data_IF_765378063158
#
_entry.id   IF_765378063158
#
_cell.length_a   1.000
_cell.length_b   1.000
_cell.length_c   1.000
_cell.angle_alpha   90.00
_cell.angle_beta   90.00
_cell.angle_gamma   90.00
#
_symmetry.space_group_name_H-M   'P 1'
#
loop_
_entity.id
_entity.type
_entity.pdbx_description
1 polymer ?
#
# COMPACT_ATOMS: atom_id res chain seq x y z
N UNK A 1 -7.79 -12.27 -18.08
CA UNK A 1 -7.22 -11.10 -18.82
C UNK A 1 -6.55 -10.38 -17.21
N UNK A 2 -5.09 -10.35 -18.02
CA UNK A 2 -4.16 -9.54 -17.12
C UNK A 2 -4.68 -8.20 -16.61
N UNK A 3 -5.42 -7.71 -15.61
CA UNK A 3 -5.87 -6.35 -15.67
C UNK A 3 -4.36 -5.57 -15.20
N UNK A 4 -3.51 -4.75 -16.10
CA UNK A 4 -2.75 -4.48 -15.94
C UNK A 4 -2.76 -2.84 -14.83
N UNK A 5 -3.64 -3.46 -14.08
CA UNK A 5 -4.41 -1.98 -12.95
C UNK A 5 -2.97 -1.92 -11.88
N UNK A 6 -1.78 -1.20 -12.51
CA UNK A 6 -1.22 -0.33 -11.48
C UNK A 6 -1.74 0.47 -10.54
N UNK A 7 -1.58 -0.04 -9.03
CA UNK A 7 -2.32 0.35 -7.80
C UNK A 7 -1.76 1.93 -8.14
N UNK A 8 -0.60 2.50 -8.26
CA UNK A 8 0.20 3.88 -7.97
C UNK A 8 0.27 4.08 -9.33
N UNK A 9 -0.75 4.85 -10.15
CA UNK A 9 -0.23 5.96 -11.52
C UNK A 9 -0.04 7.21 -10.93
N UNK A 10 0.27 7.90 -11.86
CA UNK A 10 1.46 9.16 -12.03
C UNK A 10 -0.03 10.05 -11.23
N UNK A 11 -1.09 10.09 -12.03
CA UNK A 11 -2.00 11.05 -11.79
C UNK A 11 -2.87 10.81 -9.96
N UNK A 12 -2.74 9.65 -9.61
CA UNK A 12 -3.26 9.34 -7.78
C UNK A 12 -1.85 9.63 -6.89
N UNK A 13 -0.77 9.43 -7.14
CA UNK A 13 0.30 10.09 -6.38
C UNK A 13 0.20 11.58 -6.22
N UNK A 14 -0.11 12.41 -7.73
CA UNK A 14 -0.02 14.24 -7.61
C UNK A 14 -1.34 14.30 -7.14
N UNK A 15 -2.65 13.33 -7.27
CA UNK A 15 -3.55 13.95 -6.02
C UNK A 15 -3.46 14.06 -4.93
N UNK A 16 -2.86 12.54 -4.51
CA UNK A 16 -2.43 12.38 -2.91
C UNK A 16 -1.73 13.60 -2.57
N UNK A 17 -0.19 13.73 -2.85
CA UNK A 17 0.94 15.11 -2.59
C UNK A 17 -0.02 16.28 -2.63
N UNK A 18 -0.42 16.66 -3.62
CA UNK A 18 -1.11 17.80 -4.00
C UNK A 18 -2.41 17.99 -2.18
N UNK A 19 -2.93 16.95 -1.99
CA UNK A 19 -3.72 16.65 -0.87
C UNK A 19 -3.21 16.82 0.70
N UNK A 20 -1.99 16.11 0.56
CA UNK A 20 -1.18 15.69 1.66
C UNK A 20 -0.86 17.39 1.89
N UNK A 21 0.24 17.41 1.20
CA UNK A 21 1.37 18.15 1.34
C UNK A 21 1.09 19.60 0.66
N UNK A 22 0.11 20.14 0.07
CA UNK A 22 -0.09 21.30 -0.40
C UNK A 22 1.00 21.36 -1.75
N UNK A 23 1.82 20.48 -2.38
CA UNK A 23 2.93 20.81 -3.27
C UNK A 23 2.81 19.73 -4.11
N UNK A 24 3.25 20.30 -5.13
CA UNK A 24 3.24 19.39 -6.62
C UNK A 24 4.68 19.05 -6.56
N UNK A 25 5.41 17.95 -7.47
CA UNK A 25 6.40 17.13 -7.85
C UNK A 25 6.60 17.18 -8.90
N UNK A 26 7.79 17.49 -9.52
CA UNK A 26 7.59 16.80 -11.02
C UNK A 26 6.51 15.34 -11.01
N UNK A 27 7.08 16.05 -12.93
CA UNK A 27 6.23 14.70 -13.26
C UNK A 27 7.06 12.98 -13.45
N UNK A 28 8.40 13.82 -14.01
CA UNK A 28 9.52 12.76 -13.82
C UNK A 28 9.53 11.86 -12.23
N UNK A 29 9.25 12.47 -11.06
CA UNK A 29 9.06 12.38 -9.57
C UNK A 29 7.96 11.06 -9.48
N UNK A 30 7.01 11.53 -10.02
CA UNK A 30 5.54 10.74 -9.66
C UNK A 30 5.63 9.70 -10.81
N UNK A 31 6.52 9.42 -11.95
CA UNK A 31 6.80 8.25 -12.62
C UNK A 31 7.79 6.78 -11.94
N UNK A 32 9.11 8.08 -11.30
CA UNK A 32 9.76 6.77 -10.31
C UNK A 32 9.60 6.50 -9.26
N UNK A 33 7.93 7.02 -8.90
CA UNK A 33 7.39 6.77 -7.42
C UNK A 33 6.49 5.73 -7.71
N UNK A 34 5.95 5.58 -8.78
CA UNK A 34 5.01 4.60 -9.82
C UNK A 34 5.76 3.28 -9.68
N UNK A 35 7.13 3.88 -10.20
CA UNK A 35 7.65 2.58 -10.83
C UNK A 35 8.60 1.99 -9.66
N UNK A 36 9.04 2.14 -8.48
CA UNK A 36 9.08 1.89 -7.31
C UNK A 36 8.49 1.09 -6.69
N UNK A 37 6.92 1.86 -6.52
CA UNK A 37 6.01 1.30 -5.85
C UNK A 37 4.97 0.24 -6.26
N UNK A 38 4.83 -0.04 -7.60
CA UNK A 38 3.81 -0.97 -8.14
C UNK A 38 4.31 -2.09 -7.86
N UNK A 39 6.08 -2.49 -8.64
CA UNK A 39 6.78 -3.82 -8.01
C UNK A 39 6.37 -4.44 -6.43
N UNK A 40 6.76 -3.48 -5.76
CA UNK A 40 6.28 -4.10 -4.26
C UNK A 40 4.82 -4.18 -4.29
N UNK A 41 4.10 -3.48 -4.50
CA UNK A 41 2.62 -4.19 -4.43
C UNK A 41 2.47 -5.37 -5.07
N UNK A 42 2.48 -5.62 -6.07
CA UNK A 42 2.95 -7.17 -6.83
C UNK A 42 3.66 -8.03 -6.06
N UNK A 43 4.24 -7.95 -5.14
CA UNK A 43 4.82 -8.83 -4.44
C UNK A 43 4.01 -9.01 -3.69
N UNK A 44 3.29 -7.87 -2.63
CA UNK A 44 2.56 -7.89 -1.59
C UNK A 44 1.45 -8.82 -1.93
N UNK A 45 0.62 -8.43 -3.29
CA UNK A 45 -0.62 -9.45 -3.47
C UNK A 45 -0.30 -10.79 -4.04
N UNK A 46 1.16 -11.07 -4.54
CA UNK A 46 1.82 -12.59 -4.67
C UNK A 46 1.71 -13.48 -3.78
N UNK A 47 2.44 -12.26 -2.59
CA UNK A 47 2.27 -13.13 -1.17
C UNK A 47 1.11 -13.31 -0.33
N UNK A 48 0.35 -12.39 -0.44
CA UNK A 48 -0.94 -12.21 0.16
C UNK A 48 -1.47 -13.85 -0.32
N UNK A 49 -1.69 -14.28 -1.30
CA UNK A 49 -2.24 -14.94 -2.60
C UNK A 49 -1.73 -16.60 -2.08
N UNK A 50 -0.16 -16.78 -1.82
CA UNK A 50 0.70 -17.39 -1.76
C UNK A 50 0.37 -17.76 0.11
N UNK A 51 0.06 -16.95 0.63
CA UNK A 51 -0.54 -17.51 2.40
C UNK A 51 -1.59 -17.73 2.55
N UNK A 52 -2.68 -17.41 1.13
CA UNK A 52 -4.35 -17.97 1.74
C UNK A 52 -4.75 -16.21 2.82
N UNK A 53 -4.15 -15.37 2.69
CA UNK A 53 -4.66 -14.32 3.79
C UNK A 53 -5.85 -13.81 2.06
N UNK A 54 -6.87 -13.94 2.14
CA UNK A 54 -8.19 -13.58 1.26
C UNK A 54 -8.45 -12.35 2.17
N UNK A 55 -7.97 -10.76 1.88
CA UNK A 55 -8.29 -9.77 1.72
C UNK A 55 -9.41 -9.76 3.31
N UNK A 56 -8.99 -9.51 4.31
CA UNK A 56 -9.88 -8.43 4.98
C UNK A 56 -8.46 -7.33 5.91
N UNK A 57 -8.57 -6.19 6.12
CA UNK A 57 -8.59 -5.30 7.09
C UNK A 57 -7.95 -5.76 8.72
N UNK A 58 -8.77 -6.80 8.68
CA UNK A 58 -8.68 -7.85 9.93
C UNK A 58 -7.45 -8.45 10.67
N UNK A 59 -6.55 -8.67 9.39
CA UNK A 59 -4.85 -9.16 10.22
C UNK A 59 -4.36 -7.90 10.94
N UNK A 60 -3.97 -6.65 10.56
CA UNK A 60 -3.66 -5.64 10.80
C UNK A 60 -4.41 -5.05 12.40
N UNK A 61 -5.62 -5.29 11.69
CA UNK A 61 -6.33 -5.06 13.61
C UNK A 61 -6.50 -6.36 14.45
N UNK A 62 -6.22 -7.70 13.83
CA UNK A 62 -6.09 -8.59 15.01
C UNK A 62 -4.79 -8.28 15.58
N UNK A 63 -3.57 -8.63 14.66
CA UNK A 63 -2.13 -8.11 15.60
C UNK A 63 -2.28 -6.47 16.15
N UNK A 64 -2.80 -5.48 15.56
CA UNK A 64 -2.76 -4.22 16.78
C UNK A 64 -3.53 -4.69 18.03
N UNK A 65 -4.41 -5.74 18.23
CA UNK A 65 -5.23 -5.67 19.44
C UNK A 65 -4.68 -6.97 20.24
N UNK A 66 -3.92 -8.13 19.38
CA UNK A 66 -2.66 -8.86 20.28
C UNK A 66 -1.27 -8.37 21.00
N UNK A 67 -1.42 -7.19 20.48
CA UNK A 67 -0.12 -6.72 20.64
C UNK A 67 -0.55 -5.88 22.00
N UNK A 68 -1.61 -5.40 21.72
CA UNK A 68 -2.45 -4.32 22.97
C UNK A 68 -2.83 -5.07 24.11
N UNK A 69 -3.33 -6.27 23.94
CA UNK A 69 -3.78 -6.79 24.86
C UNK A 69 -2.51 -7.48 25.72
N UNK A 70 -1.57 -7.76 25.04
CA UNK A 70 -0.17 -8.61 25.49
C UNK A 70 0.48 -7.14 26.17
N UNK A 71 0.12 -5.78 26.28
CA UNK A 71 0.97 -5.00 26.83
C UNK A 71 0.10 -4.52 28.32
N UNK A 72 -0.52 -5.21 28.60
CA UNK A 72 -1.86 -5.18 29.92
C UNK A 72 -1.80 -6.30 30.86
N UNK A 73 -0.76 -6.77 30.38
CA UNK A 73 -0.46 -8.17 31.71
C UNK A 73 0.81 -7.57 31.96
N UNK A 74 1.41 -6.35 32.47
CA UNK A 74 2.90 -6.06 32.88
C UNK A 74 2.46 -5.27 33.96
#
# INVERSE_FOLDING_TARGET
>A
MTSNNKTYQETFLEDIFKRLHNHKLSKSDYTGLAEMLNPIEDLANTAAVGLNFNDEPADFLRVLNEVKDNGQNQ
#
